data_IF_761489894746
#
_entry.id   IF_761489894746
#
_cell.length_a   1.000
_cell.length_b   1.000
_cell.length_c   1.000
_cell.angle_alpha   90.00
_cell.angle_beta   90.00
_cell.angle_gamma   90.00
#
_symmetry.space_group_name_H-M   'P 1'
#
loop_
_entity.id
_entity.type
_entity.pdbx_description
1 polymer ?
#
# COMPACT_ATOMS: atom_id res chain seq x y z
N UNK A 1 -17.32 2.31 50.91
CA UNK A 1 -17.27 2.05 49.94
C UNK A 1 -16.73 2.63 48.89
N UNK A 2 -15.19 1.71 49.02
CA UNK A 2 -14.26 2.27 47.43
C UNK A 2 -14.67 1.72 46.24
N UNK A 3 -15.15 3.29 45.51
CA UNK A 3 -15.42 2.79 44.04
C UNK A 3 -13.79 2.37 43.56
N UNK A 4 -13.78 1.48 43.21
CA UNK A 4 -12.48 0.98 42.06
C UNK A 4 -12.23 1.76 41.26
N UNK A 5 -11.33 1.98 41.09
CA UNK A 5 -10.74 2.79 39.78
C UNK A 5 -10.31 1.20 38.79
N UNK A 6 -11.31 1.40 38.04
CA UNK A 6 -11.42 0.63 36.19
C UNK A 6 -9.47 1.09 35.77
N UNK A 7 -9.08 0.50 35.93
CA UNK A 7 -7.55 0.77 35.53
C UNK A 7 -7.92 0.64 33.65
N UNK A 8 -8.07 2.10 33.07
CA UNK A 8 -7.78 2.23 32.32
C UNK A 8 -6.77 1.66 31.29
N UNK A 9 -6.81 0.91 30.79
CA UNK A 9 -6.03 -0.02 30.20
C UNK A 9 -6.09 0.47 28.90
N UNK A 10 -4.61 0.99 28.84
CA UNK A 10 -4.02 1.65 27.11
C UNK A 10 -4.43 0.91 26.10
N UNK A 11 -4.95 1.83 25.13
CA UNK A 11 -5.29 1.05 23.91
C UNK A 11 -3.74 1.01 22.99
N UNK A 12 -3.77 0.16 22.84
CA UNK A 12 -2.03 -0.16 21.66
C UNK A 12 -2.74 -0.25 20.32
N UNK A 13 -2.31 1.39 19.74
CA UNK A 13 -2.65 1.59 18.31
C UNK A 13 -1.58 1.37 17.32
N UNK A 14 -0.35 0.89 17.94
CA UNK A 14 0.91 0.13 17.33
C UNK A 14 0.51 -0.78 16.14
N UNK A 15 0.86 -0.98 15.17
CA UNK A 15 1.29 -2.58 14.38
C UNK A 15 2.49 -2.89 13.82
N UNK A 16 2.16 -4.37 13.23
CA UNK A 16 3.88 -4.40 12.69
C UNK A 16 3.58 -4.78 11.13
N UNK A 17 4.73 -4.76 10.90
CA UNK A 17 4.64 -5.15 9.20
C UNK A 17 5.57 -5.72 8.77
N UNK A 18 6.14 -7.03 8.15
CA UNK A 18 7.02 -7.88 8.13
C UNK A 18 8.10 -7.98 9.18
N UNK A 19 7.81 -7.55 10.25
CA UNK A 19 8.39 -7.52 11.65
C UNK A 19 8.93 -5.70 11.93
N UNK A 20 8.83 -5.15 11.23
CA UNK A 20 8.93 -3.85 11.60
C UNK A 20 7.94 -3.17 12.12
N UNK A 21 8.33 -2.68 13.03
CA UNK A 21 7.27 -2.21 14.31
C UNK A 21 6.44 -0.48 13.72
N UNK A 22 5.44 -0.06 13.80
CA UNK A 22 4.87 0.95 13.46
C UNK A 22 3.94 1.60 14.63
N UNK A 23 4.14 2.87 14.60
CA UNK A 23 3.17 3.77 16.04
C UNK A 23 1.77 3.40 15.89
N UNK A 24 0.95 3.40 14.45
CA UNK A 24 0.15 3.52 14.14
C UNK A 24 -0.31 2.79 12.90
N UNK A 25 -1.30 1.88 12.62
CA UNK A 25 -1.64 1.29 11.42
C UNK A 25 -2.24 2.15 9.99
N UNK A 26 -1.36 3.27 10.05
CA UNK A 26 -2.31 4.19 9.03
C UNK A 26 -0.85 4.63 8.30
N UNK A 27 -1.02 4.44 6.95
CA UNK A 27 0.13 5.17 6.35
C UNK A 27 0.02 5.46 4.63
N UNK A 28 0.76 6.60 3.77
CA UNK A 28 0.16 6.91 2.96
C UNK A 28 0.23 5.82 1.68
N UNK A 29 -0.59 5.55 0.35
CA UNK A 29 -0.37 4.73 -0.69
C UNK A 29 0.68 5.19 -1.26
N UNK A 30 1.50 3.97 -2.23
CA UNK A 30 2.69 4.65 -2.93
C UNK A 30 1.95 5.26 -4.19
N UNK A 31 2.69 6.29 -4.62
CA UNK A 31 2.28 7.35 -5.58
C UNK A 31 1.37 8.26 -5.28
N UNK A 32 0.77 8.67 -3.65
CA UNK A 32 -0.52 9.64 -3.69
C UNK A 32 0.34 10.69 -3.12
N UNK A 33 1.01 10.32 -1.80
CA UNK A 33 2.24 11.37 -1.33
C UNK A 33 3.27 11.81 -1.75
N UNK A 34 3.53 10.79 -2.91
CA UNK A 34 5.21 11.06 -3.66
C UNK A 34 6.24 10.87 -2.60
N UNK A 35 7.26 12.06 -1.69
CA UNK A 35 7.64 12.08 -0.74
C UNK A 35 7.49 12.81 0.43
N UNK A 36 6.14 12.79 0.32
CA UNK A 36 5.45 13.69 1.65
C UNK A 36 5.11 15.18 1.92
N UNK A 37 6.53 15.84 0.84
CA UNK A 37 6.58 17.32 1.08
C UNK A 37 5.56 18.02 1.33
N UNK A 38 4.42 17.51 0.19
CA UNK A 38 2.94 18.61 0.18
C UNK A 38 2.02 18.09 1.41
N UNK A 39 2.32 16.92 1.78
CA UNK A 39 1.44 16.57 2.85
C UNK A 39 1.83 17.18 4.26
N UNK A 40 3.46 17.41 4.42
CA UNK A 40 3.91 17.50 5.61
C UNK A 40 3.50 19.35 5.73
N UNK A 41 2.91 19.91 5.06
CA UNK A 41 1.54 21.01 5.21
C UNK A 41 0.77 21.09 6.25
N UNK A 42 -0.02 19.73 6.08
CA UNK A 42 -1.37 19.65 6.87
C UNK A 42 -1.30 18.83 8.18
N UNK A 43 -0.56 18.07 8.64
CA UNK A 43 -0.23 17.11 9.83
C UNK A 43 1.32 16.82 9.56
N UNK A 44 1.89 16.76 11.03
CA UNK A 44 3.35 16.35 11.47
C UNK A 44 3.44 14.92 10.66
N UNK A 45 4.24 14.36 9.33
CA UNK A 45 4.48 13.13 8.88
C UNK A 45 5.07 11.96 9.95
N UNK A 46 5.30 12.17 11.22
CA UNK A 46 5.86 11.31 12.21
C UNK A 46 4.57 10.55 12.83
N UNK A 47 3.50 11.61 12.96
CA UNK A 47 2.48 10.79 14.07
C UNK A 47 1.24 10.40 12.91
N UNK A 48 1.65 9.86 11.93
CA UNK A 48 1.63 8.43 10.72
C UNK A 48 2.48 7.32 10.77
N UNK A 49 1.74 6.11 10.81
CA UNK A 49 2.36 4.64 10.59
C UNK A 49 3.76 4.78 9.96
N UNK A 50 3.65 5.06 8.29
CA UNK A 50 4.42 5.72 8.04
C UNK A 50 4.51 6.58 6.16
N UNK A 51 5.41 7.30 5.79
CA UNK A 51 5.09 7.79 4.19
C UNK A 51 5.59 6.56 3.59
N UNK A 52 4.75 5.47 2.72
CA UNK A 52 4.97 4.96 1.60
C UNK A 52 5.40 6.20 0.31
N UNK A 53 6.25 5.36 -0.16
CA UNK A 53 6.78 6.63 -0.93
C UNK A 53 6.31 6.41 -2.79
N UNK A 54 6.57 6.98 -3.82
CA UNK A 54 6.25 6.76 -4.94
C UNK A 54 7.14 6.02 -5.01
N UNK A 55 6.82 4.89 -6.46
CA UNK A 55 7.79 3.43 -6.47
C UNK A 55 8.82 4.40 -7.63
N UNK A 56 9.77 4.22 -7.00
CA UNK A 56 11.40 4.82 -7.86
C UNK A 56 12.14 3.72 -8.55
N UNK A 57 12.05 4.14 -9.75
CA UNK A 57 12.85 3.33 -10.87
C UNK A 57 14.17 4.06 -10.64
N UNK A 58 15.23 2.93 -11.42
CA UNK A 58 16.48 3.40 -11.22
C UNK A 58 17.23 4.26 -12.08
N UNK A 59 16.21 4.95 -13.29
CA UNK A 59 16.58 5.91 -13.77
C UNK A 59 15.39 6.99 -13.66
N UNK A 60 15.70 8.01 -13.91
CA UNK A 60 14.46 9.30 -14.22
C UNK A 60 13.39 9.00 -15.36
N UNK A 61 12.16 9.20 -15.18
CA UNK A 61 11.25 9.05 -16.11
C UNK A 61 10.11 10.44 -15.85
N UNK A 62 10.23 10.13 -17.73
CA UNK A 62 9.16 11.83 -17.99
C UNK A 62 7.50 10.95 -17.84
N UNK A 63 7.08 10.10 -17.39
CA UNK A 63 5.96 9.23 -17.80
C UNK A 63 5.48 9.31 -18.29
N UNK A 64 3.61 9.13 -18.88
CA UNK A 64 2.98 8.73 -20.27
C UNK A 64 2.27 9.95 -20.50
N UNK A 65 2.52 10.10 -21.88
CA UNK A 65 1.28 11.27 -22.58
C UNK A 65 0.10 11.92 -21.74
N UNK A 66 0.04 13.36 -21.81
CA UNK A 66 -1.46 13.19 -21.04
C UNK A 66 -2.65 13.23 -22.16
N UNK A 67 -3.88 13.75 -21.42
CA UNK A 67 -4.32 13.51 -19.95
C UNK A 67 -3.75 12.15 -19.36
N UNK A 68 -3.85 12.47 -17.68
CA UNK A 68 -2.87 11.21 -17.28
C UNK A 68 -3.99 10.75 -16.01
N UNK A 69 -4.86 11.52 -15.72
CA UNK A 69 -5.72 11.59 -15.12
C UNK A 69 -7.42 11.65 -15.82
N UNK A 70 -8.40 11.11 -15.38
CA UNK A 70 -9.64 11.06 -15.09
C UNK A 70 -10.31 11.04 -14.13
N UNK A 71 -11.71 11.80 -13.72
CA UNK A 71 -12.48 11.19 -12.55
C UNK A 71 -13.73 10.10 -13.01
N UNK A 72 -13.93 9.62 -12.08
CA UNK A 72 -15.18 8.63 -12.47
C UNK A 72 -15.84 8.54 -11.34
N UNK A 73 -17.18 7.86 -11.71
CA UNK A 73 -18.52 7.73 -10.34
C UNK A 73 -17.70 7.13 -8.90
N UNK A 74 -17.64 7.67 -8.21
CA UNK A 74 -16.87 7.01 -6.81
C UNK A 74 -15.21 6.98 -7.06
N UNK A 75 -14.72 7.33 -7.76
CA UNK A 75 -13.24 7.25 -7.64
C UNK A 75 -12.79 7.45 -9.17
N UNK A 76 -11.70 7.47 -9.50
CA UNK A 76 -10.80 8.04 -10.86
C UNK A 76 -9.58 7.04 -11.17
N UNK A 77 -9.51 7.57 -12.53
CA UNK A 77 -8.25 6.97 -13.39
C UNK A 77 -7.19 7.52 -13.52
N UNK A 78 -5.95 6.90 -12.91
CA UNK A 78 -4.67 7.44 -13.88
C UNK A 78 -3.74 6.91 -14.52
N UNK A 79 -3.02 7.22 -15.29
CA UNK A 79 -2.34 6.72 -16.49
C UNK A 79 -0.54 7.62 -16.16
N UNK A 80 -0.23 7.83 -15.15
CA UNK A 80 1.05 8.05 -14.60
C UNK A 80 2.15 8.10 -15.54
N UNK A 81 2.62 6.71 -15.54
CA UNK A 81 3.89 6.37 -16.23
C UNK A 81 4.67 6.40 -15.54
N UNK A 82 4.85 5.73 -14.03
CA UNK A 82 5.87 5.90 -13.00
C UNK A 82 7.10 6.66 -12.99
N UNK A 83 6.40 8.66 -13.42
CA UNK A 83 7.03 9.36 -13.82
C UNK A 83 8.05 9.75 -12.16
N UNK A 84 9.12 10.27 -12.40
CA UNK A 84 10.14 10.42 -10.95
C UNK A 84 12.00 10.90 -11.30
N UNK A 85 12.16 10.78 -10.36
CA UNK A 85 13.89 11.61 -10.93
C UNK A 85 14.38 10.50 -10.68
N UNK A 86 14.37 9.10 -10.54
CA UNK A 86 15.23 7.91 -10.30
C UNK A 86 15.72 7.64 -8.86
N UNK A 87 16.35 6.80 -8.78
CA UNK A 87 16.92 6.52 -7.20
C UNK A 87 17.88 7.57 -7.04
N UNK A 88 18.79 7.96 -7.51
CA UNK A 88 19.99 8.40 -7.14
C UNK A 88 19.50 9.95 -6.73
N UNK A 89 18.80 10.82 -7.81
CA UNK A 89 18.20 12.10 -6.70
C UNK A 89 17.48 11.70 -5.48
N UNK A 90 16.31 10.81 -5.58
CA UNK A 90 15.81 10.56 -4.26
C UNK A 90 16.84 10.04 -3.07
N UNK A 91 17.79 9.58 -3.23
CA UNK A 91 18.62 9.42 -2.18
C UNK A 91 19.25 10.31 -1.60
N UNK A 92 19.58 11.30 -2.71
CA UNK A 92 20.10 12.69 -1.93
C UNK A 92 19.21 13.67 -1.25
N UNK A 93 17.81 14.03 -2.14
CA UNK A 93 17.36 14.90 -1.67
C UNK A 93 15.87 14.38 -0.95
N UNK A 94 15.30 13.01 -0.97
CA UNK A 94 14.14 13.32 -0.46
C UNK A 94 14.47 12.28 0.90
N UNK A 95 15.48 11.26 0.82
CA UNK A 95 15.66 10.53 2.17
C UNK A 95 15.89 11.57 2.83
N UNK A 96 16.82 12.55 3.03
CA UNK A 96 17.13 13.21 4.09
C UNK A 96 16.30 14.26 4.76
N UNK A 97 15.50 14.96 3.10
CA UNK A 97 14.27 15.45 3.71
C UNK A 97 13.38 14.50 4.57
N UNK A 98 12.84 13.44 4.47
CA UNK A 98 12.04 13.11 5.55
C UNK A 98 13.04 12.24 6.76
N UNK A 99 13.82 11.90 7.02
CA UNK A 99 14.76 11.70 8.28
C UNK A 99 14.98 12.95 8.95
N UNK A 100 14.69 14.56 8.48
CA UNK A 100 14.65 15.59 9.28
C UNK A 100 13.25 16.07 9.49
N UNK A 101 11.62 15.31 9.26
CA UNK A 101 10.68 15.05 9.38
C UNK A 101 10.63 14.56 10.31
N UNK A 102 11.24 13.25 10.88
CA UNK A 102 11.14 12.22 11.82
C UNK A 102 10.21 11.42 11.20
N UNK A 103 9.86 11.52 9.82
CA UNK A 103 9.25 10.50 9.05
C UNK A 103 9.53 8.73 8.97
N UNK A 104 8.87 8.29 9.36
CA UNK A 104 9.02 6.78 8.95
C UNK A 104 9.05 6.76 7.75
N UNK A 105 9.85 6.07 6.85
CA UNK A 105 9.40 5.40 5.39
C UNK A 105 9.55 4.36 4.80
N UNK A 106 8.79 3.97 4.01
CA UNK A 106 8.81 2.54 3.31
C UNK A 106 8.65 2.88 1.91
N UNK A 107 10.20 2.77 1.20
CA UNK A 107 10.59 3.06 0.17
C UNK A 107 9.84 2.15 -1.03
N UNK A 108 9.10 2.19 -2.03
CA UNK A 108 8.15 1.49 -2.80
C UNK A 108 9.57 1.63 -3.76
N UNK A 109 9.70 0.67 -4.61
CA UNK A 109 10.29 0.76 -5.80
C UNK A 109 9.81 -0.12 -7.34
N UNK A 110 10.11 0.37 -8.14
CA UNK A 110 9.75 -0.84 -9.59
C UNK A 110 10.98 -0.58 -10.32
N UNK A 111 11.03 -1.83 -11.29
CA UNK A 111 11.79 -1.53 -12.45
C UNK A 111 11.14 -2.80 -13.16
N UNK A 112 12.02 -2.68 -14.44
CA UNK A 112 11.26 -3.57 -16.13
C UNK A 112 12.03 -4.66 -15.81
N UNK A 113 12.60 -5.32 -15.74
CA UNK A 113 13.26 -6.38 -15.35
C UNK A 113 13.65 -6.82 -13.77
N UNK A 114 13.75 -8.32 -13.49
CA UNK A 114 14.08 -9.00 -11.88
C UNK A 114 15.58 -8.03 -11.33
N UNK A 115 16.57 -7.96 -12.76
CA UNK A 115 17.46 -7.08 -12.17
C UNK A 115 17.95 -5.95 -11.80
N UNK A 116 16.59 -5.29 -12.37
CA UNK A 116 16.89 -3.96 -12.03
C UNK A 116 16.04 -3.91 -10.71
N UNK A 117 15.03 -4.29 -10.18
CA UNK A 117 15.03 -4.35 -8.61
C UNK A 117 15.99 -4.43 -8.04
N UNK A 118 16.83 -5.91 -8.43
CA UNK A 118 18.10 -6.40 -7.46
C UNK A 118 19.25 -5.15 -7.70
N UNK A 119 19.26 -4.30 -8.80
CA UNK A 119 20.38 -3.26 -8.60
C UNK A 119 19.54 -1.88 -7.65
N UNK A 120 18.11 -1.76 -7.84
CA UNK A 120 17.57 -0.56 -6.53
C UNK A 120 17.31 -0.88 -5.23
N UNK A 121 17.36 -2.43 -5.07
CA UNK A 121 17.72 -2.97 -3.61
C UNK A 121 19.23 -2.68 -3.28
N UNK A 122 20.08 -2.88 -4.35
CA UNK A 122 21.39 -2.75 -3.72
C UNK A 122 21.73 -1.37 -3.46
N UNK A 123 21.29 -0.43 -4.09
CA UNK A 123 21.49 1.21 -3.41
C UNK A 123 20.86 1.59 -2.19
N UNK A 124 19.49 0.78 -2.19
CA UNK A 124 18.75 0.76 -0.79
C UNK A 124 19.58 0.09 0.68
N UNK A 125 20.23 -0.92 0.34
CA UNK A 125 21.00 -1.59 1.34
C UNK A 125 21.77 -0.44 2.20
N UNK A 126 21.55 -0.81 3.19
CA UNK A 126 22.47 0.18 4.55
C UNK A 126 22.04 1.67 4.50
N UNK A 127 20.81 2.09 3.47
CA UNK A 127 20.48 3.54 3.74
C UNK A 127 19.94 3.65 5.29
N UNK A 128 20.62 4.60 6.06
CA UNK A 128 19.53 4.85 7.47
C UNK A 128 18.43 5.97 6.89
N UNK A 129 17.42 5.38 8.09
CA UNK A 129 16.02 6.00 7.86
C UNK A 129 14.60 5.82 6.53
N UNK A 130 15.37 4.24 6.25
CA UNK A 130 14.26 3.46 5.36
C UNK A 130 13.44 2.24 6.38
N UNK A 131 12.51 2.13 6.93
CA UNK A 131 12.15 0.64 8.04
C UNK A 131 11.38 -0.27 7.19
N UNK A 132 11.15 -0.11 5.77
CA UNK A 132 10.59 -1.30 4.99
C UNK A 132 11.06 -0.76 3.30
N UNK A 133 11.03 -1.93 2.53
CA UNK A 133 10.73 -2.03 0.81
C UNK A 133 9.24 -2.42 0.61
N UNK A 134 8.51 -1.68 -0.19
CA UNK A 134 7.37 -1.87 -0.50
C UNK A 134 7.85 -2.28 -2.33
N UNK A 135 8.18 -3.54 -2.45
CA UNK A 135 8.53 -3.86 -3.94
C UNK A 135 7.07 -4.23 -4.89
N UNK A 136 6.76 -3.27 -5.99
CA UNK A 136 5.85 -2.79 -6.88
C UNK A 136 5.77 -3.86 -8.10
N UNK A 137 5.51 -4.90 -7.58
CA UNK A 137 5.69 -6.02 -9.03
C UNK A 137 4.34 -6.19 -10.00
N UNK A 138 3.45 -5.00 -9.57
CA UNK A 138 2.00 -4.67 -9.90
C UNK A 138 1.81 -3.58 -11.33
N UNK A 139 2.80 -2.85 -11.58
CA UNK A 139 2.45 -1.86 -12.45
C UNK A 139 2.67 -2.38 -13.76
N UNK A 140 1.41 -1.66 -14.50
CA UNK A 140 0.82 -2.40 -15.78
C UNK A 140 1.66 -1.73 -16.92
N UNK A 141 2.67 -0.45 -16.63
CA UNK A 141 3.26 0.25 -17.31
C UNK A 141 4.90 -0.44 -17.97
N UNK A 142 4.86 -1.68 -17.97
CA UNK A 142 5.86 -2.04 -18.77
C UNK A 142 5.23 -2.09 -20.18
N UNK A 143 6.38 -1.50 -21.17
CA UNK A 143 5.51 -1.04 -22.84
C UNK A 143 6.20 -2.47 -23.52
N UNK A 144 6.61 -3.77 -23.00
CA UNK A 144 7.19 -4.34 -24.02
C UNK A 144 6.57 -5.67 -23.56
N UNK A 145 5.96 -6.23 -23.08
CA UNK A 145 5.61 -8.26 -22.75
C UNK A 145 4.17 -7.80 -22.47
N UNK A 146 3.24 -6.88 -22.37
CA UNK A 146 1.70 -7.40 -22.05
C UNK A 146 1.90 -7.82 -20.41
N UNK A 147 2.62 -8.69 -19.77
CA UNK A 147 2.09 -9.34 -18.63
C UNK A 147 3.26 -8.32 -17.17
N UNK A 148 2.09 -8.17 -16.51
CA UNK A 148 2.93 -7.73 -15.27
C UNK A 148 3.25 -8.87 -14.44
N UNK A 149 4.33 -8.11 -14.04
CA UNK A 149 4.92 -9.26 -12.87
C UNK A 149 4.42 -10.23 -11.96
N UNK A 150 3.23 -9.08 -10.97
CA UNK A 150 2.17 -9.68 -10.47
C UNK A 150 1.38 -11.20 -10.89
N UNK A 151 1.21 -10.55 -12.07
CA UNK A 151 0.20 -11.73 -12.73
C UNK A 151 0.78 -13.24 -12.80
N UNK A 152 1.42 -13.34 -12.88
CA UNK A 152 2.46 -14.68 -12.69
C UNK A 152 2.91 -15.36 -11.64
N UNK A 153 3.04 -16.19 -10.81
CA UNK A 153 3.53 -16.69 -9.60
C UNK A 153 4.95 -16.81 -9.68
N UNK A 154 5.80 -17.23 -10.77
CA UNK A 154 6.74 -17.58 -11.02
C UNK A 154 7.91 -16.27 -11.21
N UNK A 155 7.08 -15.51 -11.68
CA UNK A 155 8.01 -13.72 -12.13
C UNK A 155 7.63 -12.86 -11.29
N UNK A 156 6.68 -13.26 -10.39
CA UNK A 156 6.30 -12.50 -9.19
C UNK A 156 7.49 -12.69 -7.76
N UNK A 157 8.02 -14.29 -8.11
CA UNK A 157 8.85 -14.63 -7.15
C UNK A 157 10.19 -14.29 -7.71
N UNK A 158 10.58 -14.35 -8.75
CA UNK A 158 11.83 -13.93 -9.39
C UNK A 158 12.22 -12.52 -8.70
N UNK A 159 11.10 -11.87 -8.72
CA UNK A 159 11.84 -10.18 -8.70
C UNK A 159 11.85 -10.44 -6.67
N UNK A 160 10.90 -10.85 -6.38
CA UNK A 160 10.70 -10.73 -4.60
C UNK A 160 12.63 -11.75 -4.60
N UNK A 161 13.10 -12.75 -5.43
CA UNK A 161 13.98 -13.28 -4.97
C UNK A 161 14.96 -12.67 -4.91
N UNK A 162 15.46 -11.53 -6.10
CA UNK A 162 16.37 -10.61 -6.65
C UNK A 162 16.32 -9.44 -5.62
N UNK A 163 15.11 -9.30 -5.05
CA UNK A 163 15.40 -8.14 -3.73
C UNK A 163 15.99 -8.90 -2.75
N UNK A 164 15.41 -10.01 -2.37
CA UNK A 164 15.75 -10.36 -1.31
C UNK A 164 17.55 -11.11 -1.53
N UNK A 165 17.87 -11.56 -2.25
CA UNK A 165 19.42 -11.85 -2.30
C UNK A 165 19.86 -11.22 -2.31
N UNK A 166 20.19 -9.73 -2.56
CA UNK A 166 20.43 -8.34 -2.03
C UNK A 166 20.29 -8.01 -0.49
N UNK A 167 19.33 -7.62 -0.11
CA UNK A 167 18.81 -6.96 1.26
C UNK A 167 19.05 -7.93 2.34
N UNK A 168 18.76 -9.13 2.21
CA UNK A 168 19.16 -10.09 3.19
C UNK A 168 18.30 -9.98 4.20
N UNK A 169 18.73 -10.05 5.29
CA UNK A 169 17.33 -9.73 6.45
C UNK A 169 17.27 -8.46 6.75
N UNK A 170 18.22 -7.22 6.25
CA UNK A 170 18.20 -5.91 6.52
C UNK A 170 17.03 -5.53 6.94
N UNK A 171 16.00 -5.55 5.88
CA UNK A 171 14.87 -4.82 5.78
C UNK A 171 13.84 -5.87 5.53
N UNK A 172 12.38 -5.66 6.08
CA UNK A 172 11.47 -5.97 5.66
C UNK A 172 11.10 -5.47 4.26
N UNK A 173 10.79 -7.04 3.59
CA UNK A 173 10.09 -6.72 1.80
C UNK A 173 8.57 -6.88 2.11
N UNK A 174 7.93 -5.98 1.43
CA UNK A 174 6.40 -6.22 1.25
C UNK A 174 6.10 -6.05 -0.03
N UNK A 175 6.21 -7.07 -0.87
CA UNK A 175 5.18 -7.52 -2.02
C UNK A 175 4.19 -6.80 -2.42
N UNK A 176 4.29 -5.91 -3.59
CA UNK A 176 2.71 -4.86 -3.76
C UNK A 176 2.32 -5.79 -4.64
N UNK A 177 0.83 -6.26 -5.03
CA UNK A 177 -0.06 -6.98 -5.68
C UNK A 177 -1.04 -6.61 -6.24
N UNK A 178 -1.11 -6.81 -7.48
CA UNK A 178 -2.92 -6.42 -8.36
C UNK A 178 -3.76 -7.20 -8.18
N UNK A 179 -5.14 -6.45 -7.82
CA UNK A 179 -6.17 -7.22 -8.05
C UNK A 179 -6.78 -7.54 -9.43
N UNK A 180 -5.64 -7.56 -10.36
CA UNK A 180 -6.32 -8.03 -11.63
C UNK A 180 -5.73 -10.01 -12.50
N UNK A 181 -5.94 -10.44 -11.44
CA UNK A 181 -5.70 -11.84 -11.34
C UNK A 181 -6.99 -13.17 -10.52
N UNK A 182 -6.56 -13.69 -11.22
CA UNK A 182 -8.21 -14.92 -11.12
C UNK A 182 -7.66 -15.24 -9.59
N UNK A 183 -6.61 -15.77 -9.42
CA UNK A 183 -6.38 -16.23 -8.24
C UNK A 183 -5.29 -15.34 -7.15
N UNK A 184 -5.39 -14.45 -6.49
CA UNK A 184 -4.69 -13.41 -6.08
C UNK A 184 -3.59 -14.05 -4.40
N UNK A 185 -4.51 -15.02 -4.21
CA UNK A 185 -3.84 -16.01 -2.91
C UNK A 185 -3.15 -16.87 -3.28
N UNK A 186 -2.58 -17.49 -4.65
CA UNK A 186 -1.61 -17.95 -5.16
C UNK A 186 -0.49 -17.00 -5.71
N UNK A 187 -0.64 -15.88 -5.99
CA UNK A 187 0.57 -15.04 -6.06
C UNK A 187 1.21 -14.74 -4.82
N UNK A 188 0.30 -14.25 -3.75
CA UNK A 188 0.33 -13.99 -2.34
C UNK A 188 1.61 -14.64 -1.76
N UNK A 189 0.89 -16.70 -1.75
CA UNK A 189 1.58 -17.58 -1.57
C UNK A 189 3.17 -17.61 -1.71
N UNK A 190 3.21 -17.32 -3.75
CA UNK A 190 4.50 -17.25 -4.08
C UNK A 190 6.02 -16.54 -3.94
N UNK A 191 5.14 -15.01 -3.51
CA UNK A 191 5.79 -13.90 -2.97
C UNK A 191 6.39 -14.28 -1.62
N UNK A 192 5.85 -14.99 -0.88
CA UNK A 192 5.77 -15.09 0.80
C UNK A 192 6.98 -15.97 0.26
N UNK A 193 6.87 -17.28 -0.07
CA UNK A 193 8.14 -18.79 -0.10
C UNK A 193 9.08 -17.92 -1.20
N UNK A 194 8.91 -16.75 -1.96
CA UNK A 194 10.46 -16.31 -2.56
C UNK A 194 11.17 -15.29 -1.69
N UNK A 195 10.57 -14.90 -0.09
CA UNK A 195 11.22 -14.78 0.89
C UNK A 195 10.45 -12.55 1.16
N UNK A 196 9.52 -12.83 0.41
CA UNK A 196 8.48 -10.98 1.20
C UNK A 196 8.52 -11.57 2.87
N UNK A 197 8.14 -10.44 3.50
CA UNK A 197 7.78 -10.71 4.99
C UNK A 197 6.36 -10.31 4.83
N UNK A 198 5.53 -9.66 3.62
CA UNK A 198 4.25 -9.59 3.84
C UNK A 198 4.43 -9.25 2.54
N UNK A 199 2.45 -8.61 2.58
CA UNK A 199 2.00 -8.20 1.46
C UNK A 199 1.62 -6.85 1.21
N UNK A 200 1.86 -5.85 0.18
CA UNK A 200 1.10 -4.37 0.38
C UNK A 200 0.22 -4.59 -1.18
N UNK A 201 -1.50 -4.65 -0.79
CA UNK A 201 -2.68 -4.84 -1.43
C UNK A 201 -3.97 -4.03 -1.37
N UNK A 202 -4.93 -3.61 -2.06
CA UNK A 202 -4.17 -4.12 -3.51
C UNK A 202 -3.69 -2.36 -4.04
N UNK A 203 -3.01 -2.60 -5.82
CA UNK A 203 -2.49 -1.70 -6.90
C UNK A 203 -4.75 -1.49 -7.48
N UNK A 204 -4.32 -0.73 -8.02
CA UNK A 204 -5.38 -0.16 -9.15
C UNK A 204 -5.78 -0.91 -9.36
N UNK A 205 -7.27 -0.97 -9.78
CA UNK A 205 -8.24 -2.07 -10.80
C UNK A 205 -7.86 -1.18 -12.13
N UNK A 206 -7.32 -2.33 -13.22
CA UNK A 206 -7.43 -1.57 -14.69
C UNK A 206 -8.92 -1.29 -15.09
N UNK A 207 -8.80 -0.30 -15.97
CA UNK A 207 -10.47 0.29 -16.05
C UNK A 207 -9.70 1.64 -17.76
N UNK A 208 -10.91 1.91 -18.01
CA UNK A 208 -10.78 2.53 -19.35
C UNK A 208 -11.94 3.66 -19.08
N UNK A 209 -11.84 4.79 -19.48
CA UNK A 209 -12.97 5.89 -19.81
C UNK A 209 -12.55 6.37 -21.39
N UNK A 210 -14.35 5.97 -22.21
CA UNK A 210 -14.49 6.89 -23.69
C UNK A 210 -14.94 8.52 -23.35
N UNK A 211 -14.09 8.89 -24.16
CA UNK A 211 -14.69 10.66 -23.90
C UNK A 211 -15.84 10.48 -25.36
N UNK A 212 -17.10 10.39 -24.93
CA UNK A 212 -18.45 10.28 -25.57
C UNK A 212 -18.29 11.66 -26.82
N UNK A 213 -17.65 12.40 -26.79
CA UNK A 213 -17.78 13.83 -27.22
C UNK A 213 -16.30 13.26 -28.94
N UNK A 214 -15.26 12.83 -28.25
CA UNK A 214 -14.04 13.00 -28.85
C UNK A 214 -14.62 11.65 -29.69
N UNK A 215 -15.26 10.94 -29.17
CA UNK A 215 -15.46 9.21 -29.28
C UNK A 215 -13.81 8.27 -29.52
N UNK A 216 -12.86 9.30 -28.15
CA UNK A 216 -11.84 8.32 -28.33
C UNK A 216 -11.13 8.13 -26.83
N UNK A 217 -10.48 7.39 -26.14
CA UNK A 217 -10.06 6.85 -25.19
C UNK A 217 -9.73 8.14 -24.19
N UNK A 218 -9.59 8.94 -23.15
CA UNK A 218 -9.40 10.06 -22.14
C UNK A 218 -8.11 10.13 -21.91
N UNK A 219 -7.81 8.88 -21.68
CA UNK A 219 -6.40 9.01 -21.17
C UNK A 219 -5.30 8.80 -22.14
N UNK A 220 -4.32 9.79 -22.51
CA UNK A 220 -2.95 9.70 -23.31
C UNK A 220 -2.48 8.23 -23.46
N UNK A 221 -2.81 7.11 -21.98
CA UNK A 221 -2.49 6.19 -22.16
C UNK A 221 -3.16 4.90 -22.33
N UNK A 222 -4.34 5.28 -23.12
CA UNK A 222 -5.85 4.17 -23.51
C UNK A 222 -6.76 4.35 -22.34
N UNK A 223 -5.64 3.17 -21.39
CA UNK A 223 -6.45 2.36 -20.15
C UNK A 223 -5.50 3.33 -18.69
N UNK A 224 -6.07 3.12 -17.68
CA UNK A 224 -5.50 3.71 -16.59
C UNK A 224 -6.00 2.96 -15.23
N UNK A 225 -5.15 2.85 -14.41
CA UNK A 225 -5.91 2.51 -12.80
C UNK A 225 -6.69 3.14 -12.16
N UNK A 226 -7.85 2.10 -12.26
CA UNK A 226 -9.12 2.52 -11.25
C UNK A 226 -8.91 2.60 -9.89
N UNK A 227 -8.88 3.68 -8.87
CA UNK A 227 -9.14 3.94 -7.37
C UNK A 227 -9.60 4.94 -6.98
N UNK A 228 -10.36 4.51 -5.28
CA UNK A 228 -11.32 5.18 -5.01
C UNK A 228 -12.43 4.58 -4.24
N UNK A 229 -13.20 4.77 -3.81
CA UNK A 229 -14.16 3.75 -3.37
C UNK A 229 -15.07 3.23 -4.32
N UNK A 230 -15.05 2.94 -5.18
CA UNK A 230 -15.62 2.50 -6.27
C UNK A 230 -14.93 0.76 -6.27
N UNK A 231 -13.73 0.76 -5.91
CA UNK A 231 -12.77 -0.33 -5.53
C UNK A 231 -12.82 -0.88 -4.20
N UNK A 232 -13.30 -0.30 -3.27
CA UNK A 232 -12.73 -1.08 -1.75
C UNK A 232 -13.79 -2.87 -1.50
N UNK A 233 -14.85 -2.66 -2.32
CA UNK A 233 -15.31 -4.05 -2.09
C UNK A 233 -14.30 -5.52 -2.30
N UNK A 234 -13.79 -4.50 -3.86
CA UNK A 234 -12.38 -5.80 -4.46
C UNK A 234 -11.49 -5.63 -3.68
N UNK A 235 -11.26 -4.43 -2.91
CA UNK A 235 -10.00 -4.99 -1.80
C UNK A 235 -10.19 -5.55 -0.91
N UNK A 236 -11.43 -5.41 0.07
CA UNK A 236 -11.44 -5.96 1.18
C UNK A 236 -11.93 -7.78 0.41
N UNK A 237 -12.20 -8.24 -0.63
CA UNK A 237 -12.49 -9.79 -0.78
C UNK A 237 -11.12 -10.38 -1.02
N UNK A 238 -9.85 -9.36 -1.61
CA UNK A 238 -8.80 -9.95 -1.84
C UNK A 238 -7.89 -9.77 -0.61
N UNK A 239 -8.02 -9.16 0.24
CA UNK A 239 -7.50 -9.58 2.13
C UNK A 239 -8.10 -10.05 2.42
N UNK A 240 -9.32 -10.32 2.55
CA UNK A 240 -10.09 -11.79 3.19
C UNK A 240 -9.62 -12.84 2.63
N UNK A 241 -9.48 -13.15 1.01
CA UNK A 241 -8.87 -14.47 0.96
C UNK A 241 -7.52 -14.61 0.77
N UNK A 242 -6.71 -13.42 0.82
CA UNK A 242 -5.49 -13.98 1.51
C UNK A 242 -4.65 -14.05 3.03
N UNK A 243 -5.40 -13.27 3.73
CA UNK A 243 -5.90 -13.84 5.34
C UNK A 243 -6.24 -15.21 5.31
N UNK A 244 -7.25 -15.32 4.44
CA UNK A 244 -7.49 -17.14 4.95
C UNK A 244 -6.66 -18.04 4.20
N UNK A 245 -5.98 -17.55 3.37
CA UNK A 245 -5.22 -18.55 2.99
C UNK A 245 -3.76 -18.41 3.32
N UNK A 246 -3.19 -17.41 4.37
CA UNK A 246 -1.99 -17.13 4.61
C UNK A 246 -2.53 -16.44 6.09
N UNK A 247 -2.36 -17.31 7.10
CA UNK A 247 -3.32 -16.37 8.42
C UNK A 247 -2.55 -15.73 8.85
N UNK A 248 -1.01 -15.72 9.05
CA UNK A 248 -0.14 -15.22 9.92
C UNK A 248 0.85 -13.95 9.36
N UNK A 249 0.36 -13.97 7.79
CA UNK A 249 0.98 -13.20 6.81
C UNK A 249 0.65 -11.33 7.11
N UNK A 250 1.91 -10.71 6.95
CA UNK A 250 1.45 -9.24 7.47
C UNK A 250 1.09 -8.36 6.16
N UNK A 251 -0.33 -7.73 6.37
CA UNK A 251 -1.11 -7.13 5.38
C UNK A 251 -1.25 -5.53 5.42
N UNK A 252 -0.20 -4.78 3.94
CA UNK A 252 -0.83 -3.82 4.23
C UNK A 252 -1.85 -3.36 3.19
N UNK A 253 -3.24 -3.06 3.59
CA UNK A 253 -4.04 -2.79 2.96
C UNK A 253 -4.78 -1.87 2.14
N UNK A 254 -5.10 -1.35 1.11
CA UNK A 254 -5.02 -0.06 0.40
C UNK A 254 -6.10 -0.54 -0.86
N UNK A 255 -7.30 0.11 -1.62
CA UNK A 255 -8.12 0.58 -1.79
C UNK A 255 -9.30 1.24 -1.57
N UNK A 256 -9.96 2.43 -1.77
CA UNK A 256 -11.14 3.25 -1.70
C UNK A 256 -11.42 3.20 -0.44
N UNK A 257 -10.73 2.80 0.29
CA UNK A 257 -10.43 3.78 2.08
C UNK A 257 -10.56 5.38 2.27
N UNK A 258 -11.89 6.05 2.66
CA UNK A 258 -11.94 7.14 2.62
C UNK A 258 -12.69 7.74 3.96
N UNK A 259 -12.75 6.44 5.06
CA UNK A 259 -13.32 7.11 6.80
C UNK A 259 -12.67 5.75 7.54
N UNK A 260 -12.78 6.19 8.98
CA UNK A 260 -12.43 5.17 9.88
C UNK A 260 -13.10 4.00 9.64
N UNK A 261 -14.28 4.25 8.93
CA UNK A 261 -14.95 2.64 9.06
C UNK A 261 -14.67 1.73 8.14
N UNK A 262 -14.31 2.89 6.61
CA UNK A 262 -13.59 1.65 5.68
C UNK A 262 -12.37 0.66 5.91
N UNK A 263 -11.41 1.68 7.00
CA UNK A 263 -9.89 1.03 7.41
C UNK A 263 -10.49 0.23 8.20
N UNK A 264 -11.37 0.09 9.43
CA UNK A 264 -11.41 -0.68 10.33
C UNK A 264 -12.18 -2.04 9.69
N UNK A 265 -13.39 -1.70 7.96
CA UNK A 265 -13.51 -3.00 7.37
C UNK A 265 -12.38 -3.44 6.59
N UNK A 266 -11.12 -3.20 6.38
CA UNK A 266 -10.26 -4.05 5.98
C UNK A 266 -9.52 -4.18 6.89
N UNK A 267 -9.29 -3.99 8.23
CA UNK A 267 -8.67 -4.54 9.68
C UNK A 267 -9.49 -6.08 9.88
N UNK A 268 -10.65 -5.72 9.80
CA UNK A 268 -11.78 -6.96 10.02
C UNK A 268 -11.44 -8.07 9.03
N UNK A 269 -11.15 -7.65 7.85
CA UNK A 269 -11.08 -8.37 6.94
C UNK A 269 -9.33 -9.25 6.63
N UNK A 270 -8.74 -8.71 7.96
CA UNK A 270 -7.61 -9.25 7.60
C UNK A 270 -6.38 -8.04 7.70
N UNK A 271 -6.27 -7.35 6.86
CA UNK A 271 -5.15 -6.25 6.94
C UNK A 271 -4.45 -5.79 8.31
N UNK A 272 -3.43 -5.53 8.72
CA UNK A 272 -2.49 -5.23 9.68
C UNK A 272 -2.26 -4.11 9.87
N UNK A 273 -2.00 -3.39 8.45
CA UNK A 273 -2.11 -1.59 8.29
C UNK A 273 -2.93 -1.15 6.80
N UNK A 274 -2.91 0.08 7.25
CA UNK A 274 -3.84 0.65 6.11
C UNK A 274 -3.63 2.11 4.87
N UNK A 275 -2.94 1.39 4.02
CA UNK A 275 -2.24 2.66 3.17
C UNK A 275 -3.69 3.33 2.78
N UNK A 276 -3.54 4.88 2.67
CA UNK A 276 -4.89 5.44 2.58
C UNK A 276 -4.08 6.65 0.93
N UNK A 277 -4.96 6.41 0.27
CA UNK A 277 -4.32 7.05 -1.65
C UNK A 277 -5.18 8.02 -2.03
N UNK A 278 -5.96 7.76 -2.98
CA UNK A 278 -7.24 8.65 -3.60
C UNK A 278 -8.00 10.00 -2.79
N UNK A 279 -8.14 9.29 -1.49
CA UNK A 279 -8.70 10.61 -0.50
C UNK A 279 -7.95 11.51 -0.14
N UNK A 280 -6.66 11.25 -0.39
CA UNK A 280 -6.00 12.31 -0.31
C UNK A 280 -5.61 13.66 -1.43
N UNK A 281 -6.66 13.51 -2.15
CA UNK A 281 -6.56 14.23 -3.18
C UNK A 281 -7.38 15.22 -2.98
N UNK A 282 -8.32 15.14 -2.12
CA UNK A 282 -9.99 15.93 -2.06
C UNK A 282 -9.58 16.84 -0.46
N UNK A 283 -8.62 15.41 0.26
CA UNK A 283 -8.61 15.88 1.64
C UNK A 283 -6.93 15.58 1.65
N UNK A 284 -6.49 16.62 1.83
CA UNK A 284 -4.70 16.38 2.04
C UNK A 284 -4.51 15.51 3.35
N UNK A 285 -5.37 16.09 4.72
CA UNK A 285 -5.46 15.58 5.87
C UNK A 285 -5.71 13.94 6.25
N UNK A 286 -6.60 13.29 5.05
CA UNK A 286 -7.07 12.23 5.16
C UNK A 286 -6.42 11.27 5.93
N UNK A 287 -5.15 10.84 5.60
CA UNK A 287 -4.33 9.79 6.89
C UNK A 287 -4.14 9.89 8.03
N UNK A 288 -4.45 11.55 8.64
CA UNK A 288 -4.36 11.85 10.27
C UNK A 288 -5.78 11.54 10.50
N UNK A 289 -7.01 12.01 10.05
CA UNK A 289 -8.06 12.14 9.82
C UNK A 289 -8.73 10.83 10.42
N UNK A 290 -8.34 9.91 9.27
CA UNK A 290 -9.01 8.93 9.19
C UNK A 290 -8.09 7.76 10.52
N UNK A 291 -7.00 7.91 11.05
CA UNK A 291 -6.35 7.77 11.84
C UNK A 291 -6.95 7.45 13.26
N UNK A 292 -7.67 9.02 13.28
CA UNK A 292 -8.41 9.18 14.36
C UNK A 292 -9.74 8.58 14.43
N UNK A 293 -10.41 8.28 13.39
CA UNK A 293 -11.43 8.20 13.24
C UNK A 293 -11.64 6.48 13.55
N UNK A 294 -10.57 5.80 13.11
CA UNK A 294 -10.26 4.50 13.39
C UNK A 294 -9.97 4.53 14.45
N UNK A 295 -9.21 4.82 15.65
CA UNK A 295 -8.96 4.70 16.85
C UNK A 295 -10.36 4.79 17.93
N UNK A 296 -10.84 5.86 17.53
CA UNK A 296 -12.26 5.95 18.11
C UNK A 296 -13.39 4.68 17.63
N UNK A 297 -12.77 4.27 16.89
CA UNK A 297 -13.64 3.19 16.31
C UNK A 297 -13.56 1.73 17.02
N UNK A 298 -12.68 1.47 17.18
CA UNK A 298 -11.83 0.45 17.70
C UNK A 298 -11.83 0.51 19.40
N UNK A 299 -11.52 1.52 20.13
CA UNK A 299 -11.56 1.81 21.69
C UNK A 299 -13.47 1.59 22.09
N UNK A 300 -14.80 2.27 20.83
CA UNK A 300 -15.60 1.93 21.06
C UNK A 300 -16.29 0.68 20.85
N UNK A 301 -15.57 0.00 20.21
CA UNK A 301 -15.88 -1.71 19.86
C UNK A 301 -15.36 -2.28 21.12
N UNK A 302 -14.54 -1.93 21.89
CA UNK A 302 -13.72 -2.54 23.16
C UNK A 302 -12.28 -3.64 22.57
N UNK A 303 -11.93 -3.37 21.82
CA UNK A 303 -10.97 -4.10 21.24
C UNK A 303 -9.72 -3.41 22.07
N UNK A 304 -8.65 -4.22 22.59
CA UNK A 304 -7.33 -3.99 23.31
C UNK A 304 -6.58 -3.28 22.61
N UNK A 305 -6.22 -3.60 21.44
CA UNK A 305 -5.15 -3.31 20.49
C UNK A 305 -6.04 -3.29 19.08
N UNK A 306 -4.77 -2.87 17.97
CA UNK A 306 -5.24 -3.05 16.54
C UNK A 306 -5.12 -4.51 15.97
N UNK A 307 -4.35 -5.23 16.69
CA UNK A 307 -4.16 -6.68 17.10
C UNK A 307 -4.97 -7.72 16.75
N UNK A 308 -5.84 -7.27 17.92
CA UNK A 308 -7.16 -7.90 18.35
C UNK A 308 -8.15 -7.64 17.49
N UNK A 309 -8.10 -6.92 16.52
CA UNK A 309 -8.97 -6.51 15.46
C UNK A 309 -8.85 -7.06 14.06
N UNK A 310 -7.52 -7.58 13.89
CA UNK A 310 -6.99 -7.86 12.24
C UNK A 310 -7.34 -9.39 12.57
N UNK A 311 -8.54 -9.41 11.26
CA UNK A 311 -8.83 -11.08 10.75
C UNK A 311 -10.08 -11.44 11.69
N UNK A 312 -10.61 -10.25 12.54
CA UNK A 312 -11.63 -10.53 13.70
C UNK A 312 -12.87 -11.20 12.26
N UNK A 313 -13.20 -11.13 11.23
CA UNK A 313 -14.25 -11.41 10.43
C UNK A 313 -14.22 -12.80 10.04
N UNK A 314 -12.82 -13.43 10.41
CA UNK A 314 -12.69 -14.87 9.87
C UNK A 314 -12.87 -15.52 11.10
N UNK A 315 -13.02 -15.37 12.52
CA UNK A 315 -13.16 -15.36 13.91
C UNK A 315 -15.06 -15.91 14.43
N UNK A 316 -15.83 -15.56 13.33
CA UNK A 316 -17.12 -15.35 13.47
C UNK A 316 -17.84 -16.34 12.78
N UNK A 317 -17.66 -17.58 13.02
CA UNK A 317 -18.90 -18.75 12.71
C UNK A 317 -19.76 -17.94 11.96
N UNK A 318 -20.17 -17.80 10.88
CA UNK A 318 -20.96 -17.60 10.17
C UNK A 318 -22.27 -18.82 10.16
N UNK A 319 -23.04 -18.76 11.27
CA UNK A 319 -23.94 -19.76 11.37
C UNK A 319 -24.69 -19.29 10.09
N UNK A 320 -25.17 -20.16 9.29
CA UNK A 320 -25.48 -20.75 8.09
C UNK A 320 -26.95 -20.25 8.79
N UNK A 321 -27.69 -19.10 8.18
CA UNK A 321 -29.42 -19.83 7.77
C UNK A 321 -29.89 -18.63 9.13
N UNK A 322 -30.41 -17.90 8.99
CA UNK A 322 -31.83 -17.09 9.12
C UNK A 322 -32.47 -16.36 7.98
#
# INVERSE_FOLDING_TARGET
MALGRAAIMSFDFSTTLGGAWFPTPLFTASRCASSGKELAEFFPLREIGAVVTKSIMLKPRAGRPTPRMAETPSGMLNSIGLQGPGIDAFLVEDIPWLAAQGARVIVSIAGETAEEYGVLARKLRGVSGISAIEVNISCPNVENRGLVFACDPNSASEVVKSVRGIIGGELPILAKLTPDVTNIASIASAVISAGADGIAMINTVLGMVINTETMRPHLGGKTGGLSGPAIRPIAVRAIYQVREALPNVSILGMGGVASGKDAFEMILAGASGISIGTASFGDPSAVYRIQNELREILIGKGFASVKDAVGYAHRVNVTEGE
#
